data_IF_056592231417
#
_entry.id   IF_056592231417
#
_cell.length_a   1.000
_cell.length_b   1.000
_cell.length_c   1.000
_cell.angle_alpha   90.00
_cell.angle_beta   90.00
_cell.angle_gamma   90.00
#
_symmetry.space_group_name_H-M   'P 1'
#
loop_
_entity.id
_entity.type
_entity.pdbx_description
1 polymer ?
#
# COMPACT_ATOMS: atom_id res chain seq x y z
N UNK A 1 -32.41 -18.29 -31.34
CA UNK A 1 -30.92 -18.05 -31.36
C UNK A 1 -30.99 -16.97 -29.54
N UNK A 2 -30.26 -18.48 -29.05
CA UNK A 2 -30.78 -18.29 -27.55
C UNK A 2 -28.64 -17.09 -27.35
N UNK A 3 -29.38 -15.95 -26.47
CA UNK A 3 -28.12 -15.36 -26.20
C UNK A 3 -27.28 -15.97 -25.19
N UNK A 4 -25.86 -15.74 -25.55
CA UNK A 4 -24.73 -16.18 -24.48
C UNK A 4 -25.03 -14.84 -23.54
N UNK A 5 -25.47 -15.05 -22.45
CA UNK A 5 -25.37 -14.91 -21.01
C UNK A 5 -23.64 -14.96 -20.49
N UNK A 6 -22.93 -14.15 -20.89
CA UNK A 6 -22.01 -14.25 -20.06
C UNK A 6 -21.52 -13.79 -19.01
N UNK A 7 -21.18 -15.01 -18.16
CA UNK A 7 -20.72 -14.62 -16.90
C UNK A 7 -19.96 -13.86 -16.97
N UNK A 8 -20.43 -12.27 -15.80
CA UNK A 8 -19.96 -11.52 -15.51
C UNK A 8 -19.30 -11.75 -14.55
N UNK A 9 -17.70 -12.17 -14.31
CA UNK A 9 -17.03 -12.23 -13.05
C UNK A 9 -17.29 -11.77 -12.41
N UNK A 10 -17.94 -10.94 -11.12
CA UNK A 10 -17.13 -10.43 -9.97
C UNK A 10 -15.64 -9.92 -10.33
N UNK A 11 -15.84 -8.38 -10.11
CA UNK A 11 -14.58 -7.67 -10.33
C UNK A 11 -13.63 -8.13 -9.15
N UNK A 12 -12.28 -8.05 -9.13
CA UNK A 12 -11.74 -8.29 -8.23
C UNK A 12 -11.48 -7.33 -7.15
N UNK A 13 -11.56 -7.72 -5.53
CA UNK A 13 -11.16 -7.05 -4.95
C UNK A 13 -9.82 -6.93 -4.39
N UNK A 14 -8.76 -5.99 -4.58
CA UNK A 14 -7.51 -6.08 -3.90
C UNK A 14 -7.29 -4.96 -2.39
N UNK A 15 -6.48 -5.94 -1.54
CA UNK A 15 -6.22 -5.23 -0.18
C UNK A 15 -4.68 -5.10 -0.50
N UNK A 16 -4.46 -3.19 -0.58
CA UNK A 16 -3.14 -3.21 -0.78
C UNK A 16 -2.45 -2.60 0.53
N UNK A 17 -2.81 -2.85 1.43
CA UNK A 17 -2.18 -2.98 2.56
C UNK A 17 -2.72 -4.06 4.26
N UNK A 18 -1.37 -4.94 3.60
CA UNK A 18 -1.30 -5.94 4.46
C UNK A 18 -0.10 -5.84 5.46
N UNK A 19 -0.04 -6.55 6.45
CA UNK A 19 1.26 -7.53 6.84
C UNK A 19 1.77 -8.53 7.07
N UNK A 20 2.70 -9.12 7.11
CA UNK A 20 3.09 -10.55 7.46
C UNK A 20 4.05 -10.72 8.29
N UNK A 21 3.80 -11.45 9.08
CA UNK A 21 5.73 -11.69 9.74
C UNK A 21 5.22 -13.16 10.96
N UNK A 22 6.31 -13.34 11.20
CA UNK A 22 6.74 -14.57 12.05
C UNK A 22 7.38 -14.39 13.72
N UNK A 23 6.85 -14.14 14.59
CA UNK A 23 7.59 -14.21 16.05
C UNK A 23 8.38 -14.92 16.10
N UNK A 24 7.73 -16.36 15.54
CA UNK A 24 8.68 -17.63 15.87
C UNK A 24 9.62 -18.15 15.16
N UNK A 25 9.98 -17.54 13.94
CA UNK A 25 11.20 -17.76 13.20
C UNK A 25 12.58 -17.34 14.55
N UNK A 26 13.70 -18.20 14.15
CA UNK A 26 15.20 -18.11 14.72
C UNK A 26 15.49 -16.81 15.12
N UNK A 27 15.26 -16.12 14.03
CA UNK A 27 15.83 -14.47 13.94
C UNK A 27 15.05 -13.33 15.47
N UNK A 28 13.53 -14.33 15.01
CA UNK A 28 12.31 -12.98 15.74
C UNK A 28 12.02 -11.85 14.73
N UNK A 29 11.48 -10.86 15.17
CA UNK A 29 10.67 -10.10 14.42
C UNK A 29 11.06 -8.56 15.26
N UNK A 30 11.68 -7.78 14.24
CA UNK A 30 11.72 -6.68 14.89
C UNK A 30 10.41 -5.71 15.15
N UNK A 31 9.55 -6.07 14.50
CA UNK A 31 7.89 -5.41 14.82
C UNK A 31 6.81 -6.99 14.32
N UNK A 32 5.91 -6.71 15.38
CA UNK A 32 5.33 -5.62 16.28
C UNK A 32 5.90 -6.14 17.70
N UNK A 33 6.20 -5.24 18.40
CA UNK A 33 6.66 -5.03 20.43
C UNK A 33 6.10 -6.53 20.88
N UNK A 34 7.42 -6.70 21.60
CA UNK A 34 6.63 -8.12 22.68
C UNK A 34 5.77 -8.05 23.54
N UNK A 35 5.43 -6.68 23.86
CA UNK A 35 4.35 -6.57 24.60
C UNK A 35 2.95 -5.93 23.95
N UNK A 36 3.06 -6.01 23.14
CA UNK A 36 1.92 -6.17 22.07
C UNK A 36 1.12 -7.19 21.86
N UNK A 37 -0.40 -7.26 23.19
CA UNK A 37 -0.83 -8.68 23.29
C UNK A 37 -1.76 -9.02 21.92
N UNK A 38 -2.41 -7.97 20.97
CA UNK A 38 -3.04 -8.46 20.03
C UNK A 38 -2.09 -8.58 18.68
N UNK A 39 -1.07 -8.12 18.17
CA UNK A 39 -0.03 -7.92 17.34
C UNK A 39 1.14 -9.35 17.56
N UNK A 40 1.62 -9.65 18.94
CA UNK A 40 3.27 -10.14 18.63
C UNK A 40 2.47 -11.51 18.31
N UNK A 41 1.97 -12.16 17.54
CA UNK A 41 2.00 -13.43 17.21
C UNK A 41 2.30 -13.88 15.84
N UNK A 42 1.98 -14.99 15.70
CA UNK A 42 2.48 -15.30 13.99
C UNK A 42 0.65 -14.68 13.52
N UNK A 43 1.22 -13.89 12.15
CA UNK A 43 0.13 -13.34 11.03
C UNK A 43 1.09 -13.84 9.76
N UNK A 44 0.06 -14.42 8.68
CA UNK A 44 0.30 -15.27 7.82
C UNK A 44 -0.82 -15.30 6.72
N UNK A 45 -0.57 -15.29 5.37
CA UNK A 45 -1.78 -15.13 4.13
C UNK A 45 -2.81 -15.94 5.03
N UNK A 46 -2.65 -16.94 5.42
CA UNK A 46 -3.91 -18.02 5.86
C UNK A 46 -5.11 -17.34 6.22
N UNK A 47 -4.15 -16.60 7.27
CA UNK A 47 -5.41 -15.91 8.26
C UNK A 47 -5.35 -14.82 8.10
N UNK A 48 -5.12 -13.83 7.11
CA UNK A 48 -5.71 -12.82 6.49
C UNK A 48 -6.42 -13.46 5.44
N UNK A 49 -6.96 -14.36 4.96
CA UNK A 49 -7.92 -15.07 4.09
C UNK A 49 -9.13 -15.20 4.57
N UNK A 50 -8.89 -15.91 6.00
CA UNK A 50 -9.99 -15.96 7.14
C UNK A 50 -10.69 -14.64 7.36
N UNK A 51 -10.34 -13.38 7.13
CA UNK A 51 -11.11 -12.44 7.31
C UNK A 51 -11.35 -11.61 5.90
N UNK A 52 -10.65 -12.16 5.02
CA UNK A 52 -10.85 -11.34 4.14
C UNK A 52 -11.88 -11.98 2.84
N UNK A 53 -11.42 -13.04 2.41
CA UNK A 53 -12.23 -13.66 1.74
C UNK A 53 -13.60 -13.74 1.73
N UNK A 54 -14.38 -13.60 3.42
CA UNK A 54 -16.24 -13.76 3.37
C UNK A 54 -16.13 -12.18 2.26
N UNK A 55 -15.52 -11.23 2.60
CA UNK A 55 -15.85 -10.15 1.65
C UNK A 55 -15.75 -9.93 0.34
N UNK A 56 -15.23 -11.01 -0.06
CA UNK A 56 -14.78 -11.09 -1.79
C UNK A 56 -13.43 -10.66 -2.08
N UNK A 57 -12.85 -10.25 -1.20
CA UNK A 57 -11.38 -10.12 -1.71
C UNK A 57 -10.44 -11.11 -1.54
N UNK A 58 -10.20 -10.70 -2.98
CA UNK A 58 -9.15 -11.67 -3.71
C UNK A 58 -7.94 -11.52 -3.71
N UNK A 59 -7.13 -10.79 -3.98
CA UNK A 59 -5.92 -10.52 -3.48
C UNK A 59 -5.37 -9.59 -2.85
N UNK A 60 -3.73 -9.22 -2.01
CA UNK A 60 -3.40 -8.11 -1.64
C UNK A 60 -2.10 -8.14 -2.14
N UNK A 61 -1.55 -6.82 -1.96
CA UNK A 61 -0.36 -6.35 -1.98
C UNK A 61 0.30 -5.89 -0.31
N UNK A 62 1.24 -7.04 -0.57
CA UNK A 62 2.06 -6.94 0.96
C UNK A 62 2.71 -5.38 0.86
N UNK A 63 2.56 -5.00 2.51
CA UNK A 63 3.29 -3.62 2.81
C UNK A 63 4.59 -4.27 3.84
N UNK A 64 5.34 -3.84 4.13
CA UNK A 64 6.90 -4.12 5.03
C UNK A 64 6.23 -4.49 6.23
N UNK A 65 6.51 -4.95 7.21
CA UNK A 65 6.39 -5.05 8.46
C UNK A 65 7.75 -5.27 9.23
N UNK A 66 9.13 -5.09 8.43
CA UNK A 66 10.48 -5.11 9.22
C UNK A 66 11.25 -4.43 8.26
N UNK A 67 12.19 -3.83 9.08
CA UNK A 67 13.43 -2.88 8.20
C UNK A 67 14.28 -4.02 7.93
N UNK A 68 14.47 -4.94 7.98
CA UNK A 68 15.46 -6.06 7.80
C UNK A 68 15.58 -6.22 6.32
N UNK A 69 16.39 -6.33 5.44
CA UNK A 69 16.15 -6.37 4.07
C UNK A 69 15.77 -7.56 3.28
N UNK A 70 16.28 -8.93 4.01
CA UNK A 70 16.22 -9.76 3.61
C UNK A 70 14.48 -10.27 4.28
N UNK A 71 13.55 -9.82 4.72
CA UNK A 71 12.54 -10.07 5.12
C UNK A 71 11.63 -9.84 3.82
N UNK A 72 12.14 -9.09 2.95
CA UNK A 72 11.87 -8.58 1.85
C UNK A 72 11.49 -10.15 1.16
N UNK A 73 12.64 -10.92 1.47
CA UNK A 73 13.25 -12.23 0.22
C UNK A 73 11.86 -13.40 1.13
N UNK A 74 11.59 -13.15 2.85
CA UNK A 74 10.93 -14.07 3.27
C UNK A 74 9.51 -14.26 2.68
N UNK A 75 9.20 -12.50 2.59
CA UNK A 75 7.54 -12.15 2.00
C UNK A 75 7.77 -12.62 0.35
N UNK A 76 8.27 -12.74 -0.29
CA UNK A 76 8.27 -12.53 -1.81
C UNK A 76 8.45 -14.69 -1.75
N UNK A 77 9.15 -15.65 -0.81
CA UNK A 77 9.11 -16.43 -0.81
C UNK A 77 7.63 -17.15 -0.61
N UNK A 78 6.67 -16.63 0.74
CA UNK A 78 5.39 -16.50 1.05
C UNK A 78 4.91 -16.82 -0.24
N UNK A 79 4.94 -15.77 -1.01
CA UNK A 79 4.35 -15.46 -2.24
C UNK A 79 4.54 -16.35 -3.14
N UNK A 80 5.42 -17.32 -3.68
CA UNK A 80 5.92 -18.44 -4.09
C UNK A 80 4.50 -18.94 -4.48
N UNK A 81 4.12 -19.62 -3.17
CA UNK A 81 3.13 -20.24 -2.81
C UNK A 81 1.72 -20.11 -2.64
N UNK A 82 1.16 -18.72 -2.79
CA UNK A 82 0.08 -18.14 -2.25
C UNK A 82 -0.21 -16.83 -3.63
N UNK A 83 -0.98 -17.38 -4.79
CA UNK A 83 -1.48 -16.34 -5.76
C UNK A 83 -2.05 -15.49 -4.98
N UNK A 84 -2.89 -15.00 -3.81
CA UNK A 84 -3.44 -14.16 -3.64
C UNK A 84 -2.56 -13.00 -3.24
N UNK A 85 -1.13 -13.29 -2.85
CA UNK A 85 -0.38 -12.05 -2.57
C UNK A 85 0.37 -11.47 -4.00
N UNK A 86 -0.24 -10.51 -4.52
CA UNK A 86 -0.04 -10.25 -6.04
C UNK A 86 1.28 -9.36 -6.17
N UNK A 87 1.79 -8.95 -4.66
CA UNK A 87 3.04 -8.43 -4.66
C UNK A 87 3.77 -7.94 -3.29
N UNK A 88 4.57 -7.05 -3.04
CA UNK A 88 5.28 -6.69 -2.09
C UNK A 88 6.14 -5.61 -2.28
N UNK A 89 5.77 -4.38 -1.37
CA UNK A 89 6.22 -3.21 -0.99
C UNK A 89 6.93 -3.32 0.21
N UNK A 90 8.40 -3.42 -0.08
CA UNK A 90 9.07 -3.76 1.17
C UNK A 90 10.14 -2.98 1.42
N UNK A 91 11.02 -3.20 2.16
CA UNK A 91 11.98 -2.54 2.87
C UNK A 91 13.41 -2.44 1.94
N UNK A 92 13.65 -0.97 1.25
CA UNK A 92 15.01 -0.78 1.38
C UNK A 92 15.36 0.73 1.68
N UNK A 93 16.35 1.15 1.97
CA UNK A 93 16.78 2.25 2.42
C UNK A 93 17.81 2.93 1.59
N UNK A 94 16.97 4.30 0.60
CA UNK A 94 18.03 5.18 0.01
C UNK A 94 18.99 5.85 0.87
N UNK A 95 19.06 5.92 1.56
CA UNK A 95 20.58 6.68 2.64
C UNK A 95 21.43 5.79 2.80
N UNK A 96 21.29 4.15 2.35
CA UNK A 96 22.24 3.22 2.75
C UNK A 96 23.13 3.10 1.11
N UNK A 97 24.70 3.00 1.65
CA UNK A 97 25.67 2.46 0.92
C UNK A 97 24.98 1.35 -0.12
N UNK A 98 24.45 0.10 0.32
CA UNK A 98 24.23 -1.04 -0.31
C UNK A 98 22.63 -0.70 -1.17
N UNK A 99 21.65 0.34 -0.79
CA UNK A 99 20.73 0.31 -1.65
C UNK A 99 20.25 0.19 -3.25
N UNK A 100 21.83 0.44 -3.97
CA UNK A 100 21.71 0.01 -5.29
C UNK A 100 21.64 -1.69 -5.58
N UNK A 101 22.87 -1.91 -4.56
CA UNK A 101 22.75 -3.71 -5.10
C UNK A 101 21.31 -4.24 -4.40
N UNK A 102 21.03 -3.42 -3.52
CA UNK A 102 19.57 -4.58 -2.97
C UNK A 102 18.51 -4.40 -4.17
N UNK A 103 18.42 -2.80 -4.67
CA UNK A 103 17.72 -2.19 -5.64
C UNK A 103 17.61 -3.69 -6.86
N UNK A 104 18.80 -3.58 -6.83
CA UNK A 104 18.98 -4.72 -8.40
C UNK A 104 18.70 -6.00 -8.09
N UNK A 105 18.77 -6.39 -6.92
CA UNK A 105 18.31 -7.92 -6.77
C UNK A 105 16.98 -7.76 -6.13
N UNK A 106 16.47 -7.13 -5.86
CA UNK A 106 14.85 -7.63 -5.47
C UNK A 106 14.19 -6.81 -6.94
N UNK A 107 14.36 -6.25 -7.86
CA UNK A 107 14.08 -5.52 -8.45
C UNK A 107 13.76 -6.65 -9.89
N UNK A 108 14.27 -7.44 -9.64
CA UNK A 108 14.64 -8.96 -10.92
C UNK A 108 13.12 -9.91 -10.30
N UNK A 109 12.97 -9.35 -9.62
CA UNK A 109 11.40 -10.35 -8.80
C UNK A 109 10.03 -9.51 -9.35
N UNK A 110 9.15 -9.97 -10.08
CA UNK A 110 8.46 -9.42 -10.81
C UNK A 110 7.12 -8.88 -9.37
N UNK A 111 7.25 -9.51 -8.29
CA UNK A 111 6.68 -9.14 -7.39
C UNK A 111 6.97 -8.06 -6.46
N UNK A 112 8.05 -7.57 -6.61
CA UNK A 112 9.00 -6.33 -5.88
C UNK A 112 8.02 -5.19 -6.10
N UNK A 113 7.11 -4.95 -5.67
CA UNK A 113 6.41 -3.60 -5.97
C UNK A 113 6.81 -2.08 -6.25
N UNK A 114 7.80 -2.33 -5.20
CA UNK A 114 8.14 -0.54 -4.64
C UNK A 114 8.68 -0.76 -2.98
N UNK A 115 9.16 0.39 -2.27
CA UNK A 115 9.63 0.00 -1.16
C UNK A 115 8.51 1.53 -0.62
N UNK A 116 8.63 1.15 0.59
CA UNK A 116 7.86 1.41 1.69
C UNK A 116 8.95 2.66 2.68
N UNK A 117 8.65 4.60 2.46
CA UNK A 117 9.64 5.07 3.27
C UNK A 117 8.86 6.07 4.70
N UNK A 118 9.36 6.73 5.29
CA UNK A 118 8.83 7.44 6.58
C UNK A 118 9.33 8.71 6.07
N UNK A 119 8.72 9.56 6.99
CA UNK A 119 8.91 11.04 6.17
C UNK A 119 10.51 11.52 6.53
N UNK A 120 10.89 11.01 7.79
CA UNK A 120 12.68 11.11 7.94
C UNK A 120 13.25 10.55 6.71
N UNK A 121 13.61 9.46 6.16
CA UNK A 121 14.32 9.18 5.13
C UNK A 121 13.91 10.11 3.83
N UNK A 122 12.49 10.45 3.85
CA UNK A 122 12.53 11.01 2.30
C UNK A 122 12.87 12.78 2.24
N UNK A 123 12.43 13.30 3.25
CA UNK A 123 13.52 14.41 3.90
C UNK A 123 15.05 14.26 3.58
N UNK A 124 15.47 13.54 4.01
CA UNK A 124 17.00 13.21 3.77
C UNK A 124 17.22 13.08 2.48
N UNK A 125 16.42 12.22 1.84
CA UNK A 125 16.58 12.06 -0.01
C UNK A 125 16.67 13.57 -0.58
N UNK A 126 15.43 14.16 -0.43
CA UNK A 126 15.22 15.53 -0.61
C UNK A 126 16.75 16.39 -0.72
N UNK A 127 17.16 16.23 0.44
CA UNK A 127 18.73 17.46 0.89
C UNK A 127 19.77 17.10 0.13
N UNK A 128 19.92 15.50 -0.18
CA UNK A 128 20.96 14.72 -0.27
C UNK A 128 20.93 14.20 -2.27
N UNK A 129 22.06 15.24 -2.51
CA UNK A 129 21.52 14.54 -4.11
C UNK A 129 22.04 13.05 -4.83
N UNK A 130 22.96 12.20 -3.63
CA UNK A 130 23.10 11.15 -3.69
C UNK A 130 22.36 10.16 -3.55
N UNK A 131 21.26 10.24 -1.93
CA UNK A 131 20.53 9.75 -1.86
C UNK A 131 19.34 10.08 -2.91
N UNK A 132 18.88 11.19 -3.32
CA UNK A 132 18.14 11.89 -4.24
C UNK A 132 18.10 10.68 -5.69
N UNK A 133 19.54 10.54 -5.74
CA UNK A 133 19.61 9.72 -7.29
C UNK A 133 19.00 8.26 -7.07
N UNK A 134 19.24 7.78 -5.63
CA UNK A 134 18.70 6.62 -5.58
C UNK A 134 17.22 6.64 -5.54
N UNK A 135 16.24 7.47 -5.10
CA UNK A 135 15.07 7.52 -5.66
C UNK A 135 14.62 7.76 -7.44
N UNK A 136 15.36 8.25 -7.81
CA UNK A 136 15.73 8.31 -9.59
C UNK A 136 15.67 6.96 -9.89
N UNK A 137 16.70 6.19 -9.28
CA UNK A 137 16.68 4.74 -9.52
C UNK A 137 15.85 3.81 -9.41
N UNK A 138 14.91 4.18 -8.17
CA UNK A 138 13.80 3.30 -8.21
C UNK A 138 12.57 3.39 -9.12
N UNK A 139 11.90 4.70 -9.83
CA UNK A 139 10.97 5.07 -10.56
C UNK A 139 11.95 4.51 -12.09
N UNK A 140 13.44 4.40 -12.10
CA UNK A 140 13.76 3.98 -13.42
C UNK A 140 13.67 2.50 -13.41
N UNK A 141 13.72 1.95 -12.19
CA UNK A 141 13.29 0.15 -12.66
C UNK A 141 12.25 0.18 -12.39
N UNK A 142 10.90 1.23 -12.57
CA UNK A 142 9.40 0.97 -12.82
C UNK A 142 9.07 0.62 -11.47
N UNK A 143 9.68 0.65 -10.24
CA UNK A 143 9.13 0.31 -8.96
C UNK A 143 8.45 1.75 -7.99
N UNK A 144 7.78 1.88 -7.26
CA UNK A 144 6.73 2.69 -6.66
C UNK A 144 7.42 3.16 -5.44
N UNK A 145 6.54 4.16 -4.73
CA UNK A 145 7.23 4.59 -3.42
C UNK A 145 5.88 4.38 -2.65
N UNK A 146 5.88 3.72 -1.48
CA UNK A 146 4.69 3.76 0.12
C UNK A 146 5.10 4.85 0.40
N UNK A 147 4.88 5.84 1.01
CA UNK A 147 5.35 7.23 1.87
C UNK A 147 4.16 7.43 3.25
N UNK A 148 4.94 6.96 4.38
CA UNK A 148 4.14 7.00 5.52
C UNK A 148 4.65 7.86 6.70
N UNK A 149 3.77 8.92 7.19
CA UNK A 149 4.39 10.30 7.87
C UNK A 149 3.21 10.67 8.88
N UNK A 150 3.40 11.85 9.13
CA UNK A 150 2.63 12.80 9.58
C UNK A 150 2.10 13.63 8.71
N UNK A 151 1.29 14.37 8.31
CA UNK A 151 0.73 15.48 7.33
C UNK A 151 2.14 16.11 6.88
N UNK A 152 2.75 16.44 7.83
CA UNK A 152 4.15 18.05 7.23
C UNK A 152 4.64 17.14 6.70
N UNK A 153 4.89 15.64 6.20
CA UNK A 153 5.48 14.49 5.13
C UNK A 153 4.96 15.25 3.57
N UNK A 154 3.50 15.68 3.74
CA UNK A 154 2.77 15.57 2.06
C UNK A 154 3.44 17.35 1.15
N UNK A 155 3.80 17.98 2.35
CA UNK A 155 4.99 18.89 1.32
C UNK A 155 6.12 17.99 0.78
N UNK A 156 6.74 17.48 1.43
CA UNK A 156 7.90 16.77 1.00
C UNK A 156 7.55 15.63 -0.18
N UNK A 157 6.32 14.86 -0.19
CA UNK A 157 5.73 14.20 -1.48
C UNK A 157 5.45 14.82 -2.63
N UNK A 158 4.48 16.07 -2.41
CA UNK A 158 4.90 17.14 -3.45
C UNK A 158 5.52 17.33 -4.15
N UNK A 159 6.96 17.83 -3.51
CA UNK A 159 8.17 18.27 -3.95
C UNK A 159 8.87 16.89 -4.42
N UNK A 160 8.76 15.72 -4.05
CA UNK A 160 9.38 14.08 -4.92
C UNK A 160 8.52 14.43 -6.05
N UNK A 161 7.31 14.54 -5.99
CA UNK A 161 6.48 14.17 -7.44
C UNK A 161 6.70 15.28 -8.67
N UNK A 162 7.12 16.56 -8.09
CA UNK A 162 7.54 17.69 -8.61
C UNK A 162 9.05 17.00 -9.61
N UNK A 163 10.01 16.31 -8.76
CA UNK A 163 11.44 16.41 -9.20
C UNK A 163 11.40 15.04 -9.68
N UNK A 164 10.61 14.54 -9.14
CA UNK A 164 10.49 12.81 -10.49
C UNK A 164 9.30 12.48 -10.78
N UNK A 165 8.69 13.05 -11.51
CA UNK A 165 7.45 13.02 -12.70
C UNK A 165 6.89 11.19 -12.81
N UNK A 166 7.98 10.77 -12.75
CA UNK A 166 8.06 8.90 -13.06
C UNK A 166 7.83 8.16 -11.84
N UNK A 167 8.16 8.87 -10.96
CA UNK A 167 7.70 8.00 -9.56
C UNK A 167 6.51 8.37 -9.18
N UNK A 168 5.86 6.89 -9.26
CA UNK A 168 4.45 6.46 -8.37
C UNK A 168 4.54 6.87 -7.22
N UNK A 169 3.59 7.47 -6.26
CA UNK A 169 3.98 7.52 -5.17
C UNK A 169 2.49 7.43 -4.51
N UNK A 170 2.58 6.75 -3.22
CA UNK A 170 0.91 6.35 -2.66
C UNK A 170 1.15 6.86 -1.50
N UNK A 171 0.59 7.60 -0.72
CA UNK A 171 0.01 8.26 0.78
C UNK A 171 -0.52 6.90 1.57
N UNK A 172 0.42 7.00 2.29
CA UNK A 172 -0.08 5.29 3.62
C UNK A 172 -0.88 6.27 4.39
N UNK A 173 -2.24 5.72 5.11
CA UNK A 173 -3.08 6.08 6.13
C UNK A 173 -3.08 7.36 6.07
N UNK A 174 -3.71 8.42 4.98
CA UNK A 174 -4.39 9.69 4.92
C UNK A 174 -4.89 10.13 6.30
N UNK A 175 -4.52 10.97 6.34
CA UNK A 175 -5.14 11.86 7.94
C UNK A 175 -6.67 11.68 7.69
N UNK A 176 -7.86 11.34 8.09
CA UNK A 176 -9.27 11.50 8.22
C UNK A 176 -9.53 12.71 9.13
N UNK A 177 -8.35 13.13 9.57
CA UNK A 177 -8.96 14.59 10.74
C UNK A 177 -7.96 15.75 10.39
N UNK A 178 -8.45 17.25 10.63
CA UNK A 178 -7.48 17.95 10.10
C UNK A 178 -6.02 17.81 10.90
N UNK A 179 -5.06 18.42 10.57
CA UNK A 179 -4.72 18.91 8.69
C UNK A 179 -5.38 18.52 7.88
N UNK A 180 -5.73 19.25 7.03
CA UNK A 180 -6.36 18.38 5.85
C UNK A 180 -5.51 17.92 4.66
N UNK A 181 -6.06 17.39 3.87
CA UNK A 181 -4.89 16.99 2.69
C UNK A 181 -4.56 18.37 1.79
N UNK A 182 -3.00 18.39 1.59
CA UNK A 182 -3.19 19.62 0.46
C UNK A 182 -3.38 19.86 -0.50
N UNK A 183 -4.15 20.42 -1.26
CA UNK A 183 -5.05 20.25 -2.53
C UNK A 183 -4.05 20.50 -3.39
N UNK A 184 -2.43 20.92 -3.25
CA UNK A 184 -1.46 20.90 -4.48
C UNK A 184 -1.13 19.55 -4.92
N UNK A 185 -1.98 18.29 -3.63
CA UNK A 185 -1.54 17.44 -3.92
C UNK A 185 -2.08 16.67 -5.41
N UNK A 186 -3.24 17.30 -5.71
CA UNK A 186 -4.15 17.13 -6.78
C UNK A 186 -3.61 17.46 -8.22
N UNK A 187 -2.82 18.33 -8.24
CA UNK A 187 -2.05 18.32 -9.63
C UNK A 187 -0.62 17.38 -9.97
N UNK A 188 -0.67 16.48 -9.33
CA UNK A 188 0.04 15.32 -9.29
C UNK A 188 -0.46 13.79 -9.75
N UNK A 189 -0.68 13.68 -11.28
CA UNK A 189 -1.52 12.52 -11.22
C UNK A 189 -1.00 11.18 -10.80
N UNK A 190 0.23 11.00 -10.36
CA UNK A 190 0.97 9.72 -10.05
C UNK A 190 1.30 9.52 -8.64
N UNK A 191 0.44 10.89 -7.86
CA UNK A 191 0.12 10.84 -6.34
C UNK A 191 -1.29 9.73 -6.36
N UNK A 192 -1.15 9.33 -5.70
CA UNK A 192 -2.80 7.92 -4.98
C UNK A 192 -2.57 8.30 -3.63
N UNK A 193 -3.77 8.32 -3.02
CA UNK A 193 -4.05 8.19 -1.31
C UNK A 193 -4.62 6.64 -0.95
N UNK A 194 -3.97 6.32 0.33
CA UNK A 194 -4.68 4.83 0.56
C UNK A 194 -5.27 5.30 1.57
N UNK A 195 -6.39 5.05 1.64
CA UNK A 195 -7.97 4.94 2.52
C UNK A 195 -7.43 4.00 3.37
N UNK A 196 -6.95 3.87 4.43
CA UNK A 196 -6.70 2.80 5.54
C UNK A 196 -5.93 3.03 7.00
N UNK A 197 -6.09 1.88 7.69
CA UNK A 197 -5.85 2.41 8.87
C UNK A 197 -6.68 2.70 10.16
N UNK A 198 -7.88 2.81 9.27
CA UNK A 198 -9.39 3.72 10.15
C UNK A 198 -10.48 3.05 9.81
N UNK A 199 -11.45 4.01 10.41
CA UNK A 199 -12.95 4.29 9.46
C UNK A 199 -13.08 5.66 9.52
N UNK A 200 -12.54 6.08 8.21
CA UNK A 200 -13.21 7.34 7.93
C UNK A 200 -14.77 7.92 7.81
N UNK A 201 -14.98 9.09 8.47
CA UNK A 201 -16.33 9.52 8.23
C UNK A 201 -16.34 10.12 6.98
N UNK A 202 -17.95 9.88 6.34
CA UNK A 202 -18.29 10.55 4.94
C UNK A 202 -17.52 12.13 4.78
N UNK A 203 -17.44 12.60 5.58
CA UNK A 203 -16.84 14.20 4.78
C UNK A 203 -15.24 13.43 5.07
N UNK A 204 -14.31 12.95 5.80
CA UNK A 204 -13.07 13.01 5.30
C UNK A 204 -13.19 12.52 4.00
N UNK A 205 -14.17 10.78 3.67
CA UNK A 205 -13.76 10.82 2.21
C UNK A 205 -14.37 11.49 1.22
N UNK A 206 -14.97 12.60 1.61
CA UNK A 206 -15.81 13.48 0.45
C UNK A 206 -14.31 14.29 0.05
N UNK A 207 -13.61 14.86 1.30
CA UNK A 207 -13.03 15.56 1.38
C UNK A 207 -11.58 14.84 0.52
N UNK A 208 -11.16 13.77 0.70
CA UNK A 208 -10.54 12.81 -0.05
C UNK A 208 -10.54 12.92 -1.72
N UNK A 209 -12.04 12.47 -1.67
CA UNK A 209 -12.62 12.39 -3.28
C UNK A 209 -12.20 13.75 -3.78
N UNK A 210 -12.49 15.21 -3.18
CA UNK A 210 -12.53 16.33 -3.77
C UNK A 210 -10.76 16.48 -4.27
N UNK A 211 -9.99 15.96 -3.35
CA UNK A 211 -8.37 16.16 -3.98
C UNK A 211 -8.43 14.78 -4.49
N UNK A 212 -8.40 13.82 -4.56
CA UNK A 212 -7.80 12.64 -5.58
C UNK A 212 -8.71 12.38 -6.88
N UNK A 213 -9.95 12.90 -6.63
CA UNK A 213 -11.16 12.32 -7.41
C UNK A 213 -11.17 10.67 -7.42
N UNK A 214 -11.70 10.55 -8.32
CA UNK A 214 -12.12 8.95 -8.05
C UNK A 214 -11.17 7.93 -8.99
N UNK A 215 -9.93 8.37 -9.61
CA UNK A 215 -8.81 7.71 -10.40
C UNK A 215 -7.60 7.69 -9.01
N UNK A 216 -7.72 8.01 -8.17
CA UNK A 216 -6.43 8.21 -7.12
C UNK A 216 -6.60 7.46 -5.94
N UNK A 217 -7.43 7.12 -5.56
CA UNK A 217 -7.97 6.78 -4.12
C UNK A 217 -7.48 4.76 -4.19
N UNK A 218 -7.32 4.46 -3.50
CA UNK A 218 -6.89 2.91 -2.92
C UNK A 218 -7.50 2.44 -2.05
N UNK A 219 -7.50 1.30 -2.01
CA UNK A 219 -8.21 0.68 -0.77
C UNK A 219 -7.02 -0.11 0.05
N UNK A 220 -6.69 -0.20 1.21
CA UNK A 220 -6.23 -0.98 1.94
C UNK A 220 -6.82 -0.98 3.70
N UNK A 221 -6.29 -2.21 4.16
CA UNK A 221 -7.27 -2.85 5.19
C UNK A 221 -6.29 -2.01 6.47
N UNK A 222 -4.88 -2.45 6.13
CA UNK A 222 -3.99 -2.25 7.29
C UNK A 222 -3.84 -3.30 8.51
N UNK A 223 -4.44 -4.53 7.97
CA UNK A 223 -4.96 -5.92 8.79
C UNK A 223 -3.23 -6.25 8.82
N UNK A 224 -2.71 -6.83 10.08
CA UNK A 224 -3.69 -7.12 11.21
C UNK A 224 -3.79 -5.72 12.04
N UNK A 225 -2.93 -4.65 11.97
CA UNK A 225 -2.95 -3.19 12.68
C UNK A 225 -4.27 -2.48 13.09
N UNK A 226 -5.12 -2.84 11.93
CA UNK A 226 -6.41 -1.90 12.01
C UNK A 226 -7.16 -2.80 13.01
N UNK A 227 -7.17 -3.99 12.97
CA UNK A 227 -7.88 -5.20 14.43
C UNK A 227 -7.63 -4.16 16.18
N UNK A 228 -7.08 -3.55 15.89
CA UNK A 228 -6.73 -2.05 16.84
C UNK A 228 -7.85 -0.69 17.07
N UNK A 229 -8.66 -1.08 15.45
CA UNK A 229 -9.73 0.22 15.73
C UNK A 229 -10.69 -0.68 15.68
N UNK A 230 -11.47 -1.65 14.36
CA UNK A 230 -12.52 -2.31 14.61
C UNK A 230 -11.94 -3.87 13.91
N UNK A 231 -13.04 -4.55 14.04
CA UNK A 231 -12.85 -5.97 13.09
C UNK A 231 -12.18 -5.38 11.21
N UNK A 232 -11.79 -6.73 11.02
CA UNK A 232 -11.64 -6.48 8.99
C UNK A 232 -12.98 -6.24 8.14
N UNK A 233 -14.12 -6.54 9.19
CA UNK A 233 -15.68 -6.49 8.02
C UNK A 233 -16.15 -5.02 8.62
N UNK A 234 -15.74 -4.29 9.54
CA UNK A 234 -16.38 -3.38 9.60
C UNK A 234 -15.56 -2.31 9.31
N UNK A 235 -14.42 -2.06 9.01
CA UNK A 235 -13.12 -1.33 8.26
C UNK A 235 -13.69 -1.48 6.64
N UNK A 236 -13.57 -2.56 5.99
CA UNK A 236 -14.07 -2.76 5.11
C UNK A 236 -15.68 -2.65 4.29
N UNK A 237 -16.82 -3.13 5.40
CA UNK A 237 -17.80 -2.57 5.60
C UNK A 237 -18.08 -0.62 5.31
N UNK A 238 -17.24 -0.12 6.11
CA UNK A 238 -17.26 1.66 6.27
C UNK A 238 -16.97 2.06 4.74
N UNK A 239 -16.17 1.37 4.17
CA UNK A 239 -15.25 2.15 2.40
C UNK A 239 -16.40 1.49 1.63
N UNK A 240 -16.89 0.40 1.79
CA UNK A 240 -17.34 -0.48 0.85
C UNK A 240 -18.96 0.13 0.64
N UNK A 241 -19.41 0.92 1.46
CA UNK A 241 -20.94 1.50 1.55
C UNK A 241 -20.59 3.15 1.40
N UNK A 242 -19.58 3.66 1.38
CA UNK A 242 -19.43 4.87 0.78
C UNK A 242 -19.38 4.93 -0.93
N UNK A 243 -18.14 3.74 -1.00
CA UNK A 243 -17.59 4.07 -2.44
C UNK A 243 -18.72 2.87 -3.47
N UNK A 244 -19.46 2.27 -2.81
CA UNK A 244 -20.97 1.83 -3.87
C UNK A 244 -21.68 2.90 -4.07
N UNK A 245 -21.97 3.78 -2.93
CA UNK A 245 -22.97 4.93 -3.44
C UNK A 245 -22.33 5.83 -4.43
N UNK A 246 -21.23 6.31 -4.48
CA UNK A 246 -20.53 6.45 -5.75
C UNK A 246 -20.74 5.84 -7.20
N UNK A 247 -21.26 5.21 -6.96
CA UNK A 247 -21.18 4.44 -8.20
C UNK A 247 -20.40 2.88 -8.71
N UNK A 248 -21.17 1.85 -9.33
CA UNK A 248 -20.34 1.15 -9.82
C UNK A 248 -18.67 1.30 -10.54
N UNK A 249 -18.43 2.33 -11.41
CA UNK A 249 -17.50 2.56 -11.69
C UNK A 249 -16.21 3.24 -10.69
N UNK A 250 -16.73 4.14 -9.84
CA UNK A 250 -15.76 4.28 -8.84
C UNK A 250 -15.43 3.41 -7.78
N UNK A 251 -16.50 2.70 -7.39
CA UNK A 251 -16.48 1.32 -6.59
C UNK A 251 -15.17 0.63 -7.27
N UNK A 252 -15.37 0.03 -8.60
CA UNK A 252 -14.41 -0.71 -9.72
C UNK A 252 -12.94 -0.11 -9.12
N UNK A 253 -13.18 1.24 -9.52
CA UNK A 253 -11.69 1.90 -8.97
C UNK A 253 -11.19 1.96 -8.24
N UNK A 254 -12.04 2.29 -7.05
CA UNK A 254 -11.19 2.18 -5.75
C UNK A 254 -10.93 0.75 -5.21
N UNK A 255 -11.31 -0.06 -5.75
CA UNK A 255 -11.34 -1.58 -4.87
C UNK A 255 -9.95 -2.17 -5.90
N UNK A 256 -9.59 -1.60 -7.24
CA UNK A 256 -8.75 -2.71 -7.90
C UNK A 256 -8.03 -1.64 -8.98
N UNK A 257 -8.79 -1.22 -9.85
CA UNK A 257 -8.27 -0.75 -10.86
C UNK A 257 -7.02 0.82 -10.68
N UNK A 258 -7.33 1.62 -9.58
CA UNK A 258 -6.55 2.44 -9.35
C UNK A 258 -5.44 1.57 -8.76
N UNK A 259 -5.51 0.86 -7.70
CA UNK A 259 -4.72 0.06 -7.30
C UNK A 259 -3.20 -0.78 -8.27
N UNK A 260 -3.95 -1.19 -9.52
CA UNK A 260 -3.33 -1.59 -10.33
C UNK A 260 -2.23 -0.44 -11.16
N UNK A 261 -3.36 0.66 -11.37
CA UNK A 261 -2.21 1.79 -12.33
C UNK A 261 -1.19 2.40 -11.13
N UNK A 262 -1.34 2.25 -9.55
CA UNK A 262 -0.32 2.75 -8.72
C UNK A 262 1.18 1.63 -8.66
N UNK A 263 0.81 0.33 -8.28
CA UNK A 263 1.66 -0.33 -7.99
C UNK A 263 2.24 -1.21 -9.66
N UNK A 264 1.48 -1.63 -10.55
CA UNK A 264 1.25 -2.04 -11.55
C UNK A 264 1.41 -3.39 -11.31
N UNK A 265 0.49 -4.19 -10.26
CA UNK A 265 0.59 -5.58 -9.90
C UNK A 265 -0.11 -6.65 -11.53
N UNK A 266 0.15 -7.60 -11.41
CA UNK A 266 -0.55 -8.65 -12.09
C UNK A 266 -1.62 -9.22 -11.35
N UNK A 267 -2.24 -9.84 -12.24
CA UNK A 267 -3.06 -11.24 -11.52
C UNK A 267 -2.06 -12.60 -11.94
N UNK A 268 -2.55 -13.43 -10.96
CA UNK A 268 -1.85 -14.33 -10.92
C UNK A 268 -2.59 -16.38 -11.06
#
# INVERSE_FOLDING_TARGET
MAGAAGLIGKSPIVDTHTHFYDPSRKQGVPWPSKTDPLLYRTVLPADWRKVATPHGVTGTVVVEASAWVDDNQWILDLAKNDKSLLGLVGHLEPTSADFAANLERFAKNKLFLGIRLSARPIAECLANPVQFANLKRLADAGLMLDAIGQPEMLTDVARLAERIPALRIVIDHVPYSPPRMPKELAQYPQVYAKVSGGMPSTDALDELWSVFGEDRLVYGSNWPVSDKVAPYADIFGNVKKYFAAKGRVAEEKYFWKNSQAAYRWKTR
#
